data_IF_579814043828
#
_entry.id   IF_579814043828
#
_cell.length_a   1.000
_cell.length_b   1.000
_cell.length_c   1.000
_cell.angle_alpha   90.00
_cell.angle_beta   90.00
_cell.angle_gamma   90.00
#
_symmetry.space_group_name_H-M   'P 1'
#
loop_
_entity.id
_entity.type
_entity.pdbx_description
1 polymer ?
#
# COMPACT_ATOMS: atom_id res chain seq x y z
N UNK A 1 -11.60 -16.42 -23.60
CA UNK A 1 -10.34 -16.12 -23.19
C UNK A 1 -10.12 -14.46 -23.30
N UNK A 2 -10.50 -13.75 -22.86
CA UNK A 2 -10.08 -12.14 -23.04
C UNK A 2 -8.44 -11.83 -22.23
N UNK A 3 -7.40 -12.37 -23.32
CA UNK A 3 -6.33 -12.05 -23.09
C UNK A 3 -6.18 -10.18 -23.00
N UNK A 4 -5.83 -9.71 -22.08
CA UNK A 4 -5.77 -8.33 -21.84
C UNK A 4 -4.33 -8.26 -22.34
N UNK A 5 -4.29 -8.45 -23.46
CA UNK A 5 -3.08 -8.11 -24.38
C UNK A 5 -2.22 -6.16 -24.70
N UNK A 6 -2.85 -5.62 -23.75
CA UNK A 6 -2.79 -4.37 -23.48
C UNK A 6 -1.22 -3.57 -22.77
N UNK A 7 -0.56 -3.38 -23.46
CA UNK A 7 0.29 -2.42 -23.13
C UNK A 7 1.48 -2.73 -21.66
N UNK A 8 1.18 -3.18 -21.29
CA UNK A 8 2.43 -3.76 -19.85
C UNK A 8 3.67 -4.38 -20.54
N UNK A 9 3.67 -5.11 -21.56
CA UNK A 9 5.00 -6.00 -21.63
C UNK A 9 6.07 -5.25 -21.90
N UNK A 10 6.45 -3.81 -21.65
CA UNK A 10 7.61 -3.28 -21.79
C UNK A 10 8.01 -3.13 -20.46
N UNK A 11 7.37 -3.59 -19.12
CA UNK A 11 7.77 -3.89 -18.16
C UNK A 11 7.14 -5.00 -17.19
N UNK A 12 7.63 -6.04 -17.69
CA UNK A 12 6.64 -7.10 -16.97
C UNK A 12 6.00 -7.30 -15.68
N UNK A 13 5.42 -7.80 -15.27
CA UNK A 13 3.95 -7.68 -14.31
C UNK A 13 5.02 -8.17 -12.75
N UNK A 14 6.22 -8.51 -13.23
CA UNK A 14 7.11 -8.84 -12.02
C UNK A 14 7.63 -7.56 -11.33
N UNK A 15 8.52 -6.64 -12.98
CA UNK A 15 8.95 -5.42 -12.27
C UNK A 15 8.26 -4.12 -11.85
N UNK A 16 6.68 -4.43 -11.82
CA UNK A 16 5.87 -3.49 -11.83
C UNK A 16 5.11 -3.76 -10.41
N UNK A 17 5.61 -5.04 -9.74
CA UNK A 17 5.68 -5.16 -8.34
C UNK A 17 7.05 -4.89 -7.49
N UNK A 18 8.09 -4.83 -8.38
CA UNK A 18 9.25 -4.24 -7.39
C UNK A 18 9.21 -2.39 -7.36
N UNK A 19 8.40 -2.04 -8.54
CA UNK A 19 8.59 -0.59 -8.79
C UNK A 19 7.59 -0.08 -8.02
N UNK A 20 6.20 -0.73 -7.78
CA UNK A 20 5.08 -0.13 -6.63
C UNK A 20 5.28 -0.71 -5.68
N UNK A 21 5.87 -1.98 -4.73
CA UNK A 21 6.48 -2.00 -3.49
C UNK A 21 7.64 -0.95 -3.36
N UNK A 22 8.78 -0.98 -4.21
CA UNK A 22 9.72 0.34 -3.80
C UNK A 22 9.12 1.79 -3.74
N UNK A 23 8.42 2.09 -4.58
CA UNK A 23 7.73 3.38 -4.41
C UNK A 23 6.76 3.36 -2.66
N UNK A 24 5.90 2.50 -2.54
CA UNK A 24 4.74 2.35 -1.31
C UNK A 24 5.84 2.59 -0.21
N UNK A 25 7.17 2.24 -0.19
CA UNK A 25 8.68 2.31 1.00
C UNK A 25 8.60 3.66 1.00
N UNK A 26 9.07 3.87 0.23
CA UNK A 26 9.45 5.46 -0.10
C UNK A 26 8.66 6.54 0.56
N UNK A 27 7.35 6.35 -0.16
CA UNK A 27 6.27 7.34 0.27
C UNK A 27 5.86 7.33 1.96
N UNK A 28 5.36 5.65 2.21
CA UNK A 28 5.24 5.78 3.54
C UNK A 28 6.57 6.27 4.11
N UNK A 29 7.56 5.86 4.18
CA UNK A 29 8.79 6.43 4.97
C UNK A 29 8.91 8.03 4.89
N UNK A 30 8.86 9.13 3.79
CA UNK A 30 8.35 10.09 3.60
C UNK A 30 7.21 10.77 4.46
N UNK A 31 6.21 9.79 4.76
CA UNK A 31 5.28 10.15 5.62
C UNK A 31 5.51 10.14 7.22
N UNK A 32 5.85 9.27 6.82
CA UNK A 32 6.20 9.12 8.55
C UNK A 32 7.54 10.24 8.72
N UNK A 33 8.33 10.23 8.21
CA UNK A 33 9.34 11.68 8.42
C UNK A 33 8.76 13.01 8.37
N UNK A 34 7.84 13.17 7.47
CA UNK A 34 6.89 14.41 7.73
C UNK A 34 6.38 14.45 9.07
N UNK A 35 5.60 13.46 9.25
CA UNK A 35 4.61 13.10 10.83
C UNK A 35 5.69 13.81 11.57
N UNK A 36 6.48 13.11 11.94
CA UNK A 36 7.53 13.39 13.33
C UNK A 36 8.64 14.80 13.09
N UNK A 37 8.63 15.30 11.74
CA UNK A 37 8.91 16.85 11.09
C UNK A 37 7.56 17.41 11.76
N UNK A 38 6.26 17.10 11.80
CA UNK A 38 5.03 18.25 12.36
C UNK A 38 4.94 18.36 13.71
N UNK A 39 5.56 16.70 14.55
CA UNK A 39 5.25 16.51 15.83
C UNK A 39 6.25 17.15 16.52
N UNK A 40 7.90 17.40 16.00
CA UNK A 40 8.75 18.21 16.25
C UNK A 40 8.35 19.82 16.20
N UNK A 41 7.99 20.18 15.58
CA UNK A 41 8.42 21.69 14.83
C UNK A 41 6.33 22.45 14.97
N UNK A 42 5.52 21.73 15.24
CA UNK A 42 4.22 22.33 15.27
C UNK A 42 4.04 22.65 16.64
N UNK A 43 3.59 24.02 16.84
CA UNK A 43 3.33 25.09 17.96
C UNK A 43 1.77 24.90 18.46
N UNK A 44 1.05 24.20 17.46
CA UNK A 44 0.09 24.41 18.21
C UNK A 44 -0.58 23.02 19.59
N UNK A 45 -0.07 23.73 20.68
CA UNK A 45 -0.77 23.53 21.96
C UNK A 45 -1.91 23.86 22.11
N UNK A 46 -3.32 22.89 22.17
CA UNK A 46 -4.23 23.16 23.13
C UNK A 46 -4.07 23.39 24.28
N UNK A 47 -4.15 24.27 25.01
CA UNK A 47 -4.39 24.77 26.24
C UNK A 47 -5.24 23.80 27.17
N UNK A 48 -4.80 23.09 28.03
CA UNK A 48 -5.44 22.14 29.05
C UNK A 48 -6.00 23.19 30.07
N UNK A 49 -7.40 23.71 29.94
CA UNK A 49 -8.19 24.11 30.60
C UNK A 49 -7.96 24.36 32.48
N UNK A 50 -7.64 23.26 32.55
CA UNK A 50 -7.56 22.57 34.21
C UNK A 50 -6.15 22.94 34.24
N UNK A 51 -5.11 22.40 33.59
CA UNK A 51 -3.53 22.77 34.21
C UNK A 51 -2.67 23.73 34.09
N UNK A 52 -3.34 24.38 32.90
CA UNK A 52 -2.60 25.45 32.11
C UNK A 52 -1.33 25.30 31.33
N UNK A 53 -1.08 23.59 30.93
CA UNK A 53 -0.06 23.20 30.62
C UNK A 53 -0.26 23.02 28.61
N UNK A 54 0.73 23.12 27.72
CA UNK A 54 0.66 22.46 26.52
C UNK A 54 0.50 21.48 26.28
N UNK A 55 -0.28 20.68 26.20
CA UNK A 55 -0.74 19.43 25.58
C UNK A 55 -0.76 19.31 24.41
N UNK A 56 0.26 18.98 23.48
CA UNK A 56 -0.07 18.79 22.37
C UNK A 56 -0.58 17.32 22.16
N UNK A 57 -1.44 16.83 21.15
CA UNK A 57 -2.38 15.90 21.18
C UNK A 57 -1.24 15.01 20.09
N UNK A 58 -0.31 14.35 20.69
CA UNK A 58 0.72 12.94 20.11
C UNK A 58 0.43 11.57 19.82
N UNK A 59 -0.38 11.01 20.16
CA UNK A 59 -1.38 10.12 20.45
C UNK A 59 -1.51 9.48 19.22
N UNK A 60 -2.43 10.35 18.40
CA UNK A 60 -2.22 10.25 16.37
C UNK A 60 -1.43 9.97 15.74
N UNK A 61 -0.48 11.19 16.36
CA UNK A 61 1.03 11.26 15.47
C UNK A 61 1.48 9.39 15.70
N UNK A 62 1.31 9.37 16.78
CA UNK A 62 1.95 7.80 17.01
C UNK A 62 1.80 6.64 16.98
N UNK A 63 0.69 6.66 16.64
CA UNK A 63 -0.20 5.81 16.26
C UNK A 63 -0.65 5.62 14.84
N UNK A 64 -0.59 6.95 13.85
CA UNK A 64 -0.42 7.01 12.72
C UNK A 64 1.16 6.67 11.62
N UNK A 65 2.67 7.10 12.92
CA UNK A 65 3.43 6.75 12.52
C UNK A 65 3.81 5.04 12.61
N UNK A 66 3.64 4.37 13.54
CA UNK A 66 3.61 2.96 13.75
C UNK A 66 2.46 1.97 12.22
N UNK A 67 1.87 3.35 12.32
CA UNK A 67 0.83 2.19 11.04
C UNK A 67 1.30 2.18 9.79
N UNK A 68 2.05 3.11 9.57
CA UNK A 68 2.83 3.20 8.24
C UNK A 68 4.13 2.67 8.27
N UNK A 69 4.87 2.65 9.55
CA UNK A 69 6.01 1.41 9.39
C UNK A 69 5.48 0.39 9.19
N UNK A 70 4.25 -0.20 9.37
CA UNK A 70 4.01 -1.43 9.53
C UNK A 70 3.24 -1.71 8.10
N UNK A 71 2.83 -0.49 7.22
CA UNK A 71 2.72 -0.66 5.89
C UNK A 71 4.33 -0.83 5.22
N UNK A 72 5.23 -0.50 5.66
CA UNK A 72 6.19 -0.48 5.19
C UNK A 72 7.19 -2.09 4.96
N UNK A 73 6.41 -2.60 6.28
CA UNK A 73 6.98 -3.78 6.35
C UNK A 73 6.24 -5.00 5.18
N UNK A 74 5.13 -4.45 5.51
CA UNK A 74 4.23 -5.30 4.09
C UNK A 74 4.89 -5.13 2.99
N UNK A 75 5.11 -3.96 2.56
CA UNK A 75 5.44 -3.35 1.24
C UNK A 75 6.54 -4.25 1.09
N UNK A 76 7.51 -4.47 1.67
CA UNK A 76 8.84 -5.47 1.47
C UNK A 76 8.31 -6.80 0.99
N UNK A 77 7.07 -7.06 1.69
CA UNK A 77 6.90 -8.67 1.01
C UNK A 77 6.29 -8.77 -0.32
N UNK A 78 6.12 -7.41 -0.77
CA UNK A 78 5.76 -7.43 -2.28
C UNK A 78 7.20 -7.47 -3.04
N UNK A 79 7.90 -6.77 -2.56
CA UNK A 79 9.45 -6.38 -3.32
C UNK A 79 10.19 -8.52 -3.14
N UNK A 80 10.59 -8.39 -1.94
CA UNK A 80 10.39 -9.98 -1.48
C UNK A 80 9.63 -11.09 -2.26
N UNK A 81 8.63 -10.77 -2.53
CA UNK A 81 7.31 -11.70 -3.35
C UNK A 81 8.25 -11.66 -4.69
N UNK A 82 8.51 -10.66 -5.32
CA UNK A 82 8.30 -10.56 -6.69
C UNK A 82 9.58 -10.90 -7.25
N UNK A 83 10.89 -10.82 -6.56
CA UNK A 83 12.43 -11.01 -6.50
C UNK A 83 12.25 -12.81 -6.75
N UNK A 84 11.83 -12.92 -5.19
CA UNK A 84 11.52 -14.74 -5.07
C UNK A 84 11.06 -15.82 -6.06
N UNK A 85 10.10 -14.96 -6.60
CA UNK A 85 8.96 -15.54 -7.25
C UNK A 85 8.07 -16.50 -6.37
N UNK A 86 7.74 -15.85 -5.15
CA UNK A 86 6.95 -16.57 -4.04
C UNK A 86 5.20 -16.14 -3.50
N UNK A 87 4.47 -16.59 -4.31
CA UNK A 87 3.11 -16.56 -4.40
C UNK A 87 2.42 -16.66 -3.01
N UNK A 88 3.25 -16.92 -2.30
CA UNK A 88 2.28 -16.47 -0.59
C UNK A 88 2.66 -15.24 -0.32
N UNK A 89 3.99 -15.15 -0.38
CA UNK A 89 4.45 -13.29 0.05
C UNK A 89 3.46 -12.16 -0.70
N UNK A 90 3.06 -12.98 -1.75
CA UNK A 90 1.94 -11.94 -2.89
C UNK A 90 0.91 -11.86 -2.00
N UNK A 91 0.33 -12.99 -1.86
CA UNK A 91 -0.85 -12.81 -1.12
C UNK A 91 -1.17 -12.21 0.53
N UNK A 92 0.12 -12.70 1.54
CA UNK A 92 0.44 -11.93 2.63
C UNK A 92 0.01 -10.55 2.19
N UNK A 93 1.03 -9.77 1.32
CA UNK A 93 0.85 -8.54 0.85
C UNK A 93 -0.87 -7.84 0.35
N UNK A 94 -1.54 -8.81 -0.91
CA UNK A 94 -2.29 -8.30 -0.44
C UNK A 94 -3.92 -8.43 0.85
N UNK A 95 -3.16 -9.26 1.43
CA UNK A 95 -4.01 -9.47 2.73
C UNK A 95 -4.21 -8.38 3.93
N UNK A 96 -2.74 -7.62 3.64
CA UNK A 96 -2.33 -6.58 4.61
C UNK A 96 -2.64 -5.70 3.96
N UNK A 97 -2.57 -4.95 2.79
CA UNK A 97 -3.27 -4.01 1.75
C UNK A 97 -4.90 -3.93 1.90
N UNK A 98 -5.58 -4.77 2.58
CA UNK A 98 -6.92 -4.19 2.79
C UNK A 98 -7.07 -3.48 3.90
N UNK A 99 -6.33 -3.23 4.92
CA UNK A 99 -6.02 -2.55 6.19
C UNK A 99 -6.19 -0.55 5.57
N UNK A 100 -5.27 -0.55 4.72
CA UNK A 100 -4.99 0.77 4.14
C UNK A 100 -5.97 1.61 3.48
N UNK A 101 -6.36 0.47 2.31
CA UNK A 101 -7.37 0.81 1.54
C UNK A 101 -8.52 1.06 2.32
N UNK A 102 -8.89 0.29 3.48
CA UNK A 102 -10.30 0.76 4.25
C UNK A 102 -9.83 2.17 5.14
N UNK A 103 -8.61 2.84 5.17
CA UNK A 103 -8.27 3.92 5.91
C UNK A 103 -8.34 5.03 4.78
N UNK A 104 -7.69 4.78 3.80
CA UNK A 104 -7.59 6.00 2.59
C UNK A 104 -9.20 6.10 1.92
N UNK A 105 -10.11 5.14 1.85
CA UNK A 105 -11.57 5.05 1.57
C UNK A 105 -12.06 5.53 2.56
N UNK A 106 -11.81 5.58 4.33
CA UNK A 106 -12.69 6.61 5.26
C UNK A 106 -12.28 7.70 5.25
N UNK A 107 -11.08 8.01 4.85
CA UNK A 107 -10.72 9.29 4.50
C UNK A 107 -11.27 10.36 3.56
N UNK A 108 -11.56 9.47 2.54
CA UNK A 108 -12.09 10.10 1.31
C UNK A 108 -13.48 10.19 1.84
N UNK A 109 -14.03 9.63 2.35
CA UNK A 109 -15.39 9.35 2.77
C UNK A 109 -15.59 11.20 3.65
N UNK A 110 -15.25 10.77 4.41
CA UNK A 110 -15.14 11.96 4.99
C UNK A 110 -14.81 13.16 4.66
N UNK A 111 -14.00 13.02 3.96
CA UNK A 111 -13.77 14.71 2.79
C UNK A 111 -14.77 14.83 2.18
N UNK A 112 -15.58 14.06 1.63
CA UNK A 112 -16.58 14.03 0.64
C UNK A 112 -17.72 15.01 1.32
N UNK A 113 -17.90 14.11 2.77
CA UNK A 113 -19.15 14.88 3.62
C UNK A 113 -19.18 15.88 4.24
N UNK A 114 -17.42 16.15 3.90
CA UNK A 114 -17.24 17.87 4.59
C UNK A 114 -16.92 18.75 3.52
N UNK A 115 -17.26 18.49 2.33
CA UNK A 115 -17.59 19.08 1.28
C UNK A 115 -16.09 19.96 0.95
N UNK A 116 -14.87 19.18 1.62
CA UNK A 116 -13.53 19.69 1.00
C UNK A 116 -13.20 19.40 -0.54
N UNK A 117 -13.42 20.05 -1.31
CA UNK A 117 -13.56 19.61 -2.64
C UNK A 117 -12.05 19.43 -3.03
N UNK A 118 -11.40 20.66 -3.19
CA UNK A 118 -9.98 20.60 -4.49
C UNK A 118 -8.94 19.75 -3.40
N UNK A 119 -8.63 19.99 -3.10
CA UNK A 119 -7.85 19.40 -1.77
C UNK A 119 -8.14 17.98 -1.41
N UNK A 120 -9.22 17.26 -1.29
CA UNK A 120 -9.61 15.73 -1.16
C UNK A 120 -9.22 15.10 -2.24
N UNK A 121 -9.43 15.60 -3.90
CA UNK A 121 -8.95 14.68 -4.69
C UNK A 121 -7.25 14.19 -4.64
N UNK A 122 -6.78 15.26 -4.38
CA UNK A 122 -5.30 15.15 -4.84
C UNK A 122 -4.75 14.57 -3.15
N UNK A 123 -4.92 14.91 -2.47
CA UNK A 123 -4.52 13.97 -0.86
C UNK A 123 -5.17 12.80 -0.57
N UNK A 124 -6.47 12.68 -1.05
CA UNK A 124 -7.10 11.23 -0.46
C UNK A 124 -7.05 10.50 -2.10
N UNK A 125 -7.87 11.00 -3.13
CA UNK A 125 -8.51 10.26 -4.35
C UNK A 125 -7.15 9.55 -4.80
N UNK A 126 -6.01 10.45 -5.53
CA UNK A 126 -4.58 10.00 -6.06
C UNK A 126 -4.60 9.22 -5.38
N UNK A 127 -3.76 9.45 -3.88
CA UNK A 127 -2.93 8.06 -3.50
C UNK A 127 -3.88 6.53 -3.07
N UNK A 128 -5.18 6.78 -2.83
CA UNK A 128 -6.11 5.42 -2.94
C UNK A 128 -5.99 4.88 -4.52
N UNK A 129 -6.32 5.81 -6.07
CA UNK A 129 -5.71 4.95 -6.93
C UNK A 129 -4.95 4.47 -7.23
N UNK A 130 -3.58 5.32 -7.03
CA UNK A 130 -2.31 4.40 -6.81
C UNK A 130 -2.03 2.79 -6.57
N UNK A 131 -2.65 3.13 -4.82
CA UNK A 131 -2.60 2.01 -4.18
C UNK A 131 -3.78 0.93 -5.10
N UNK A 132 -5.24 0.77 -4.95
CA UNK A 132 -5.44 0.26 -5.86
C UNK A 132 -5.06 -0.30 -7.09
N UNK A 133 -3.54 0.52 -8.14
CA UNK A 133 -3.22 -0.09 -9.07
C UNK A 133 -2.26 -0.46 -8.75
N UNK A 134 -1.05 -0.66 -7.94
CA UNK A 134 -0.36 -1.53 -7.15
C UNK A 134 -1.18 -2.60 -7.07
N UNK A 135 -2.36 -3.06 -6.13
CA UNK A 135 -3.09 -3.76 -5.94
C UNK A 135 -3.80 -4.74 -6.71
N UNK A 136 -4.01 -4.04 -7.96
CA UNK A 136 -4.65 -5.28 -9.30
C UNK A 136 -3.25 -5.45 -10.50
N UNK A 137 -1.85 -5.12 -10.43
CA UNK A 137 -0.91 -5.65 -10.47
C UNK A 137 -0.09 -6.66 -10.24
N UNK A 138 -0.01 -6.60 -8.49
CA UNK A 138 0.19 -7.52 -7.80
C UNK A 138 -0.92 -8.70 -7.77
N UNK A 139 -1.69 -8.32 -7.78
CA UNK A 139 -2.81 -9.63 -8.28
C UNK A 139 -2.97 -10.22 -9.01
N UNK A 140 -2.82 -9.53 -10.25
CA UNK A 140 -2.36 -10.22 -11.84
C UNK A 140 -1.21 -11.05 -11.95
N UNK A 141 -0.05 -10.38 -11.11
CA UNK A 141 1.26 -11.22 -11.05
C UNK A 141 1.37 -11.99 -9.95
N UNK A 142 0.56 -12.30 -9.04
CA UNK A 142 0.16 -13.66 -8.52
C UNK A 142 -0.76 -14.97 -8.86
N UNK A 143 -1.89 -14.33 -9.82
CA UNK A 143 -2.56 -15.66 -10.42
C UNK A 143 -1.67 -15.75 -11.30
N UNK A 144 -0.98 -15.36 -12.30
CA UNK A 144 0.39 -15.67 -12.83
C UNK A 144 1.55 -16.81 -12.39
N UNK A 145 1.85 -16.46 -11.45
CA UNK A 145 2.39 -17.15 -10.61
C UNK A 145 1.51 -18.82 -10.22
N UNK A 146 0.34 -18.41 -9.77
CA UNK A 146 -0.51 -19.66 -9.34
C UNK A 146 -0.17 -20.74 -10.78
N UNK A 147 -1.12 -19.75 -11.95
CA UNK A 147 -1.12 -20.06 -13.04
C UNK A 147 -0.09 -21.45 -13.36
N UNK A 148 1.15 -20.64 -14.11
CA UNK A 148 2.50 -21.18 -14.24
C UNK A 148 2.71 -22.31 -13.39
N UNK A 149 3.05 -22.78 -12.24
CA UNK A 149 2.82 -23.64 -11.23
C UNK A 149 2.00 -24.91 -11.90
N UNK A 150 0.87 -24.96 -11.43
CA UNK A 150 -0.73 -25.38 -12.47
C UNK A 150 -0.40 -26.07 -13.96
N UNK A 151 0.45 -25.48 -14.48
CA UNK A 151 0.89 -26.04 -15.93
C UNK A 151 2.53 -26.83 -15.60
N UNK A 152 3.36 -26.56 -14.87
CA UNK A 152 4.19 -27.49 -14.52
C UNK A 152 4.06 -28.57 -13.72
N UNK A 153 2.80 -28.54 -12.72
CA UNK A 153 2.56 -29.69 -11.96
C UNK A 153 1.86 -30.48 -13.48
N UNK A 154 0.85 -30.14 -14.05
CA UNK A 154 0.40 -30.97 -15.46
C UNK A 154 1.41 -31.25 -16.49
N UNK A 155 2.52 -31.16 -16.49
CA UNK A 155 3.59 -31.50 -17.26
C UNK A 155 4.55 -32.91 -16.32
N UNK A 156 4.41 -32.26 -15.50
CA UNK A 156 4.87 -33.56 -14.60
C UNK A 156 4.35 -34.96 -14.50
N UNK A 157 3.27 -35.02 -14.27
CA UNK A 157 1.79 -35.61 -14.27
C UNK A 157 1.60 -36.60 -15.53
N UNK A 158 2.00 -36.01 -16.71
CA UNK A 158 1.86 -36.49 -18.07
C UNK A 158 3.50 -37.31 -18.71
N UNK A 159 4.42 -37.63 -17.78
CA UNK A 159 5.54 -38.10 -17.52
C UNK A 159 5.38 -39.67 -17.54
N UNK A 160 4.48 -40.49 -17.81
CA UNK A 160 4.44 -42.13 -17.83
C UNK A 160 5.12 -42.52 -18.54
N UNK A 161 6.65 -42.76 -19.04
CA UNK A 161 7.08 -43.81 -19.76
C UNK A 161 6.73 -45.45 -19.41
#
# INVERSE_FOLDING_TARGET
>A
MVELDGCCYFFGLRCGCILGGLWLIIYNALLIYLMYYEMKYSQRSTIDLITGEHEKETTGFWVLGTTFLLMDLISLFLVFGAILRHHISLFIFLLGQIIPISVESFYLLTAIIYGIETESIIIYLLPLLILVYIDVVAYSYWTDLKSSKKLTAVSQINIFY
#
